data_IF_338164428141
#
_entry.id   IF_338164428141
#
_cell.length_a   1.000
_cell.length_b   1.000
_cell.length_c   1.000
_cell.angle_alpha   90.00
_cell.angle_beta   90.00
_cell.angle_gamma   90.00
#
_symmetry.space_group_name_H-M   'P 1'
#
loop_
_entity.id
_entity.type
_entity.pdbx_description
1 polymer ?
#
# COMPACT_ATOMS: atom_id res chain seq x y z
N UNK A 1 5.60 -42.91 20.29
CA UNK A 1 5.12 -40.94 20.52
C UNK A 1 6.09 -40.26 20.21
N UNK A 2 7.56 -40.26 20.85
CA UNK A 2 8.66 -39.28 21.27
C UNK A 2 8.61 -38.63 19.79
N UNK A 3 9.05 -39.78 18.72
CA UNK A 3 9.36 -39.06 17.26
C UNK A 3 7.68 -38.91 16.44
N UNK A 4 6.37 -39.22 17.11
CA UNK A 4 5.80 -38.43 16.02
C UNK A 4 5.32 -36.78 16.88
N UNK A 5 5.33 -36.97 17.86
CA UNK A 5 5.81 -35.44 18.73
C UNK A 5 6.59 -34.28 18.02
N UNK A 6 8.27 -35.27 17.82
CA UNK A 6 9.28 -34.03 17.35
C UNK A 6 8.61 -33.89 15.76
N UNK A 7 8.35 -34.67 15.18
CA UNK A 7 7.47 -34.13 13.42
C UNK A 7 6.35 -33.50 13.87
N UNK A 8 5.66 -33.39 14.75
CA UNK A 8 4.67 -32.39 14.49
C UNK A 8 5.64 -30.97 14.76
N UNK A 9 6.14 -30.94 16.24
CA UNK A 9 6.73 -29.96 16.34
C UNK A 9 7.70 -29.24 15.35
N UNK A 10 8.21 -29.70 14.75
CA UNK A 10 8.96 -29.74 13.53
C UNK A 10 8.03 -28.75 12.43
N UNK A 11 6.88 -29.52 12.09
CA UNK A 11 5.86 -29.04 11.49
C UNK A 11 5.56 -27.59 11.66
N UNK A 12 4.91 -27.24 12.68
CA UNK A 12 4.55 -26.23 13.67
C UNK A 12 6.10 -25.23 13.43
N UNK A 13 6.56 -25.55 13.59
CA UNK A 13 8.42 -24.66 13.52
C UNK A 13 8.41 -23.85 12.17
N UNK A 14 8.04 -25.03 11.14
CA UNK A 14 8.31 -24.61 9.50
C UNK A 14 6.92 -23.55 9.61
N UNK A 15 5.61 -23.93 9.72
CA UNK A 15 4.98 -23.22 9.30
C UNK A 15 4.99 -21.84 10.38
N UNK A 16 5.16 -21.68 11.33
CA UNK A 16 5.58 -20.53 11.88
C UNK A 16 6.55 -19.81 11.12
N UNK A 17 7.75 -20.56 11.20
CA UNK A 17 8.61 -19.60 10.29
C UNK A 17 8.12 -18.74 9.18
N UNK A 18 7.81 -19.46 7.67
CA UNK A 18 7.02 -19.15 6.86
C UNK A 18 5.72 -18.04 6.95
N UNK A 19 4.89 -17.96 8.22
CA UNK A 19 4.23 -17.05 8.67
C UNK A 19 5.10 -15.72 8.88
N UNK A 20 6.38 -15.94 9.63
CA UNK A 20 7.25 -14.64 10.24
C UNK A 20 7.69 -14.14 8.91
N UNK A 21 8.25 -14.74 7.66
CA UNK A 21 8.81 -14.41 6.47
C UNK A 21 7.98 -13.79 5.77
N UNK A 22 6.90 -14.74 5.57
CA UNK A 22 5.49 -14.10 5.06
C UNK A 22 5.07 -12.89 5.16
N UNK A 23 4.77 -12.54 6.74
CA UNK A 23 4.83 -11.47 7.29
C UNK A 23 5.55 -10.41 7.05
N UNK A 24 6.61 -10.26 7.41
CA UNK A 24 7.99 -10.04 6.96
C UNK A 24 7.90 -9.12 5.35
N UNK A 25 7.76 -9.76 4.68
CA UNK A 25 8.19 -9.74 3.50
C UNK A 25 6.38 -8.93 2.82
N UNK A 26 5.61 -9.17 3.32
CA UNK A 26 4.22 -8.24 3.12
C UNK A 26 4.16 -6.85 4.04
N UNK A 27 4.79 -6.73 5.03
CA UNK A 27 5.07 -5.94 5.72
C UNK A 27 5.58 -4.76 4.50
N UNK A 28 6.83 -5.54 4.09
CA UNK A 28 7.55 -4.42 2.66
C UNK A 28 6.42 -3.98 1.29
N UNK A 29 6.21 -5.69 1.10
CA UNK A 29 5.20 -5.22 -0.07
C UNK A 29 4.14 -4.75 -0.18
N UNK A 30 3.16 -4.85 0.67
CA UNK A 30 1.88 -4.20 1.05
C UNK A 30 1.86 -2.77 0.83
N UNK A 31 2.37 -1.89 1.31
CA UNK A 31 2.46 -0.44 1.63
C UNK A 31 3.10 0.00 -0.35
N UNK A 32 4.00 -0.94 -0.81
CA UNK A 32 4.42 -0.28 -2.43
C UNK A 32 3.47 -0.57 -2.87
N UNK A 33 2.27 -1.97 -3.13
CA UNK A 33 1.32 -2.44 -4.00
C UNK A 33 0.48 -1.38 -3.85
N UNK A 34 -0.11 -0.97 -2.55
CA UNK A 34 -1.08 -0.24 -2.13
C UNK A 34 -0.77 1.61 -3.17
N UNK A 35 0.61 2.26 -2.39
CA UNK A 35 1.17 3.43 -3.19
C UNK A 35 0.69 3.52 -4.69
N UNK A 36 1.21 1.89 -5.49
CA UNK A 36 0.76 2.24 -6.91
C UNK A 36 -0.14 1.90 -7.56
N UNK A 37 -1.17 1.40 -6.50
CA UNK A 37 -2.68 1.45 -7.14
C UNK A 37 -3.32 2.94 -6.62
N UNK A 38 -2.85 3.77 -5.62
CA UNK A 38 -3.34 4.72 -5.47
C UNK A 38 -2.68 6.08 -6.24
N UNK A 39 -1.73 5.81 -7.14
CA UNK A 39 -1.18 6.44 -8.04
C UNK A 39 -1.92 6.33 -9.25
N UNK A 40 -2.63 5.08 -9.54
CA UNK A 40 -2.92 4.41 -10.75
C UNK A 40 -4.53 5.18 -10.89
N UNK A 41 -4.84 4.79 -9.21
CA UNK A 41 -6.40 5.24 -8.80
C UNK A 41 -6.59 7.31 -9.38
N UNK A 42 -5.46 7.91 -8.92
CA UNK A 42 -5.02 9.23 -8.78
C UNK A 42 -4.89 9.55 -10.56
N UNK A 43 -4.34 8.64 -11.09
CA UNK A 43 -4.51 9.01 -12.63
C UNK A 43 -4.82 8.61 -13.59
N UNK A 44 -6.42 8.62 -13.27
CA UNK A 44 -7.07 7.79 -14.07
C UNK A 44 -8.01 8.28 -14.95
N UNK A 45 -9.01 8.09 -16.20
CA UNK A 45 -9.26 9.01 -17.33
C UNK A 45 -9.72 9.98 -16.98
N UNK A 46 -10.56 9.53 -15.79
CA UNK A 46 -11.73 10.84 -15.20
C UNK A 46 -10.99 11.93 -14.49
N UNK A 47 -10.03 12.32 -14.16
CA UNK A 47 -8.49 13.10 -13.03
C UNK A 47 -8.11 13.37 -14.63
N UNK A 48 -7.53 12.84 -15.49
CA UNK A 48 -7.42 13.34 -16.91
C UNK A 48 -8.16 13.94 -17.61
N UNK A 49 -9.59 13.67 -17.37
CA UNK A 49 -10.71 14.69 -18.06
C UNK A 49 -10.94 15.93 -17.65
N UNK A 50 -10.98 15.49 -16.25
CA UNK A 50 -11.10 17.15 -15.10
C UNK A 50 -10.14 17.72 -15.28
N UNK A 51 -8.54 17.40 -15.27
CA UNK A 51 -7.81 18.57 -16.32
C UNK A 51 -7.75 18.98 -16.99
N UNK A 52 -8.18 18.21 -18.47
CA UNK A 52 -8.24 18.60 -19.73
C UNK A 52 -9.34 19.76 -19.66
N UNK A 53 -10.84 19.61 -19.05
CA UNK A 53 -11.50 19.94 -19.34
C UNK A 53 -11.29 21.72 -18.99
N UNK A 54 -10.05 21.42 -17.62
CA UNK A 54 -10.20 23.30 -16.80
C UNK A 54 -8.70 23.34 -17.57
N UNK A 55 -7.34 22.87 -18.10
CA UNK A 55 -6.83 22.83 -18.89
C UNK A 55 -6.86 23.77 -19.85
N UNK A 56 -8.19 23.53 -20.96
CA UNK A 56 -8.54 23.75 -21.82
C UNK A 56 -7.56 23.37 -23.30
N UNK A 57 -8.37 22.34 -24.04
CA UNK A 57 -7.51 22.11 -25.06
C UNK A 57 -6.15 21.40 -25.05
N UNK A 58 -5.64 21.24 -23.76
CA UNK A 58 -4.40 20.58 -23.60
C UNK A 58 -4.62 18.87 -23.33
N UNK A 59 -4.03 18.09 -24.71
CA UNK A 59 -3.66 16.87 -24.75
C UNK A 59 -3.07 16.28 -23.40
N UNK A 60 -3.51 15.65 -22.26
CA UNK A 60 -2.82 15.20 -21.13
C UNK A 60 -2.26 13.73 -21.22
N UNK A 61 -1.06 13.43 -21.74
CA UNK A 61 -0.59 12.12 -22.14
C UNK A 61 -0.74 11.27 -20.34
N UNK A 62 -1.57 10.92 -20.54
CA UNK A 62 -1.92 9.69 -18.90
C UNK A 62 -0.30 8.88 -18.41
N UNK A 63 0.39 8.16 -19.21
CA UNK A 63 1.39 7.68 -19.70
C UNK A 63 2.40 8.18 -18.85
N UNK A 64 2.62 9.91 -20.00
CA UNK A 64 3.77 10.43 -19.35
C UNK A 64 3.51 11.45 -17.86
N UNK A 65 2.36 11.41 -17.39
CA UNK A 65 1.91 11.91 -15.87
C UNK A 65 2.32 10.56 -15.12
N UNK A 66 2.04 8.85 -15.54
CA UNK A 66 2.27 8.10 -14.61
C UNK A 66 3.80 8.19 -14.52
N UNK A 67 4.82 8.12 -15.07
CA UNK A 67 6.44 8.13 -15.38
C UNK A 67 6.63 9.03 -14.50
N UNK A 68 5.98 10.33 -14.32
CA UNK A 68 7.04 11.62 -13.81
C UNK A 68 5.99 12.05 -12.28
N UNK A 69 5.02 10.79 -11.69
CA UNK A 69 4.10 11.28 -10.80
C UNK A 69 5.08 11.65 -9.67
N UNK A 70 6.29 11.10 -9.27
CA UNK A 70 7.04 11.19 -8.60
C UNK A 70 7.60 13.00 -8.47
N UNK A 71 7.67 13.11 -9.50
CA UNK A 71 8.35 14.87 -10.00
C UNK A 71 7.23 16.16 -10.13
N UNK A 72 5.82 15.76 -10.44
CA UNK A 72 5.02 16.57 -9.84
C UNK A 72 4.84 16.41 -8.33
N UNK A 73 5.54 17.56 -7.31
CA UNK A 73 5.48 18.17 -6.74
C UNK A 73 3.89 18.53 -5.97
N UNK A 74 3.86 18.24 -5.08
CA UNK A 74 2.01 18.62 -4.01
C UNK A 74 1.07 16.65 -4.39
N UNK A 75 1.53 16.38 -5.87
CA UNK A 75 0.46 14.91 -5.50
C UNK A 75 1.27 13.90 -4.93
N UNK A 76 2.26 14.24 -4.25
CA UNK A 76 3.03 12.76 -3.69
C UNK A 76 2.43 12.68 -2.25
N UNK A 77 2.02 14.58 -1.42
CA UNK A 77 1.33 14.09 -0.25
C UNK A 77 0.08 13.99 -0.85
N UNK A 78 -0.77 14.42 -1.86
CA UNK A 78 -2.13 13.87 -1.80
C UNK A 78 -1.93 12.66 -1.64
N UNK A 79 -1.21 11.47 -2.33
CA UNK A 79 -1.00 10.23 -2.39
C UNK A 79 -0.68 9.57 -1.27
N UNK A 80 0.09 10.26 -0.14
CA UNK A 80 0.40 10.02 0.90
C UNK A 80 -0.93 9.82 1.82
N UNK A 81 -1.49 10.71 1.57
CA UNK A 81 -2.91 10.51 2.58
C UNK A 81 -3.79 9.55 2.11
N UNK A 82 -4.16 9.38 0.96
CA UNK A 82 -4.60 8.08 0.38
C UNK A 82 -3.87 6.62 0.87
N UNK A 83 -2.29 6.38 0.77
CA UNK A 83 -1.91 5.24 0.93
C UNK A 83 -2.12 4.45 2.46
N UNK A 84 -1.83 6.41 3.33
CA UNK A 84 -2.08 6.30 4.89
C UNK A 84 -3.39 5.76 5.55
N UNK A 85 -4.81 6.21 4.75
CA UNK A 85 -6.26 5.80 4.62
C UNK A 85 -6.11 4.37 4.00
N UNK A 86 -5.43 4.06 3.10
CA UNK A 86 -6.02 2.29 2.57
C UNK A 86 -4.94 1.87 4.15
N UNK A 87 -3.57 2.13 4.34
CA UNK A 87 -3.29 0.69 5.26
C UNK A 87 -4.02 1.11 6.72
N UNK A 88 -4.25 2.02 7.09
CA UNK A 88 -5.67 2.15 8.09
C UNK A 88 -6.76 1.53 7.89
N UNK A 89 -7.30 1.26 6.71
CA UNK A 89 -8.61 0.57 6.50
C UNK A 89 -8.10 -0.86 6.12
N UNK A 90 -6.84 -1.25 5.87
CA UNK A 90 -6.55 -2.84 5.75
C UNK A 90 -6.35 -3.16 7.40
N UNK A 91 -5.75 -2.09 7.86
CA UNK A 91 -5.38 -2.52 9.61
C UNK A 91 -6.77 -2.87 10.44
N UNK A 92 -7.99 -2.20 9.87
CA UNK A 92 -9.18 -2.14 10.57
C UNK A 92 -10.24 -3.51 10.23
N UNK A 93 -10.01 -3.22 8.67
CA UNK A 93 -11.02 -4.71 8.25
C UNK A 93 -10.73 -5.68 8.52
N UNK A 94 -9.60 -5.75 8.73
CA UNK A 94 -9.05 -7.48 9.32
C UNK A 94 -8.87 -8.40 8.09
N UNK A 95 -10.33 -8.94 8.31
CA UNK A 95 -10.31 -9.89 6.89
C UNK A 95 -11.91 -9.74 5.77
N UNK A 96 -11.99 -8.41 5.99
CA UNK A 96 -13.51 -7.46 5.66
C UNK A 96 -13.08 -7.36 4.51
N UNK A 97 -14.02 -6.40 3.53
CA UNK A 97 -14.39 -5.81 2.56
C UNK A 97 -13.38 -4.51 2.92
N UNK A 98 -12.12 -4.23 2.32
CA UNK A 98 -11.20 -2.39 2.34
C UNK A 98 -12.46 -1.61 1.90
N UNK A 99 -12.38 -0.84 2.21
CA UNK A 99 -13.18 0.18 2.32
C UNK A 99 -12.42 1.49 2.77
N UNK A 100 -12.19 2.72 1.51
CA UNK A 100 -11.11 3.76 2.19
C UNK A 100 -11.54 4.52 2.63
N UNK A 101 -12.94 5.17 1.99
CA UNK A 101 -13.71 5.95 2.54
C UNK A 101 -13.83 6.53 3.66
N UNK A 102 -14.43 5.91 4.64
CA UNK A 102 -14.27 5.63 5.70
C UNK A 102 -13.18 6.38 6.93
N UNK A 103 -11.74 5.80 6.35
CA UNK A 103 -10.73 6.50 6.85
C UNK A 103 -9.96 7.79 5.97
N UNK A 104 -10.43 8.13 4.95
CA UNK A 104 -9.95 9.14 4.30
C UNK A 104 -10.14 10.56 4.82
N UNK A 105 -9.11 10.99 5.13
CA UNK A 105 -9.67 12.72 5.32
C UNK A 105 -9.89 13.92 4.35
N UNK A 106 -11.10 13.63 4.04
CA UNK A 106 -11.29 14.27 2.93
C UNK A 106 -11.38 15.99 2.93
N UNK A 107 -11.13 16.75 4.03
CA UNK A 107 -10.73 17.77 4.67
C UNK A 107 -9.61 18.16 4.25
N UNK A 108 -8.53 17.49 4.55
CA UNK A 108 -7.25 17.44 4.81
C UNK A 108 -6.99 17.27 3.38
N UNK A 109 -7.21 16.22 2.63
CA UNK A 109 -6.64 15.94 1.13
C UNK A 109 -7.26 17.44 0.57
N UNK A 110 -8.05 17.57 0.45
CA UNK A 110 -9.21 18.79 -0.33
C UNK A 110 -8.33 20.24 -0.02
N UNK A 111 -7.62 20.48 0.96
CA UNK A 111 -6.86 21.46 1.53
C UNK A 111 -5.35 21.61 0.86
N UNK A 112 -4.47 20.56 0.77
CA UNK A 112 -3.60 19.94 0.39
C UNK A 112 -3.60 20.55 -1.21
N UNK A 113 -4.41 19.61 -1.76
CA UNK A 113 -4.74 20.04 -3.50
C UNK A 113 -4.95 21.74 -3.60
N UNK A 114 -5.80 22.34 -3.20
CA UNK A 114 -5.37 24.11 -2.99
C UNK A 114 -4.54 24.42 -2.62
N UNK A 115 -3.78 24.02 -1.51
CA UNK A 115 -2.55 24.74 -1.34
C UNK A 115 -1.30 24.50 -2.13
N UNK A 116 -1.44 23.18 -2.71
CA UNK A 116 -0.47 22.71 -4.04
C UNK A 116 -1.04 22.97 -5.27
N UNK A 117 -1.91 23.25 -5.47
CA UNK A 117 -2.59 23.90 -6.83
C UNK A 117 -1.62 24.34 -8.21
N UNK A 118 -0.98 25.78 -7.42
CA UNK A 118 -0.23 26.21 -8.75
C UNK A 118 1.10 25.12 -8.43
N UNK A 119 1.65 24.90 -7.49
CA UNK A 119 2.97 23.70 -7.65
C UNK A 119 3.11 23.02 -8.75
N UNK A 120 1.47 21.99 -8.35
CA UNK A 120 1.02 21.05 -9.44
C UNK A 120 0.87 21.37 -10.73
N UNK A 121 -0.14 22.75 -11.14
CA UNK A 121 -0.08 23.28 -12.62
C UNK A 121 1.24 23.38 -12.99
N UNK A 122 2.58 24.40 -12.49
CA UNK A 122 3.16 24.81 -13.18
C UNK A 122 4.51 23.42 -13.34
N UNK A 123 4.48 22.39 -12.51
CA UNK A 123 5.10 20.99 -12.71
C UNK A 123 4.50 20.29 -14.01
N UNK A 124 3.14 20.19 -14.14
CA UNK A 124 2.35 20.01 -15.29
C UNK A 124 2.42 20.21 -16.14
N UNK A 125 2.58 21.76 -16.53
CA UNK A 125 3.09 22.76 -17.48
C UNK A 125 4.51 22.07 -17.83
N UNK A 126 5.44 22.39 -16.85
CA UNK A 126 6.75 22.19 -17.59
C UNK A 126 6.78 20.66 -18.23
N UNK A 127 6.05 19.89 -17.68
CA UNK A 127 5.98 18.07 -18.49
C UNK A 127 5.84 18.22 -19.79
N UNK A 128 4.61 19.03 -20.15
CA UNK A 128 4.32 18.99 -20.90
C UNK A 128 5.16 19.83 -22.49
N UNK A 129 6.01 20.89 -21.73
CA UNK A 129 6.43 21.70 -22.19
C UNK A 129 5.24 23.14 -22.65
N UNK A 130 4.14 23.46 -22.28
CA UNK A 130 3.26 24.35 -22.35
C UNK A 130 3.71 25.86 -21.50
N UNK A 131 3.57 26.79 -22.46
CA UNK A 131 3.83 27.90 -21.94
C UNK A 131 2.31 28.61 -21.95
N UNK A 132 1.90 29.53 -20.97
CA UNK A 132 1.18 30.01 -20.40
C UNK A 132 1.73 31.33 -19.47
N UNK A 133 0.88 32.47 -20.00
CA UNK A 133 0.81 33.50 -19.22
C UNK A 133 0.81 33.67 -17.28
N UNK A 134 1.09 34.04 -16.24
CA UNK A 134 1.16 33.67 -15.27
C UNK A 134 -0.33 33.72 -14.84
N UNK A 135 -1.04 35.12 -15.38
CA UNK A 135 -2.64 35.28 -15.57
C UNK A 135 -3.39 34.31 -15.36
N UNK A 136 -2.76 33.67 -16.70
CA UNK A 136 -4.11 32.65 -16.99
C UNK A 136 -3.50 31.12 -16.05
N UNK A 137 -2.04 30.81 -15.86
CA UNK A 137 -2.21 29.95 -14.80
C UNK A 137 -2.16 30.34 -13.61
N UNK A 138 -2.67 31.53 -12.80
CA UNK A 138 -3.11 31.60 -11.43
C UNK A 138 -4.98 31.19 -11.15
N UNK A 139 -5.61 31.64 -12.50
CA UNK A 139 -6.67 31.51 -12.80
C UNK A 139 -6.80 30.00 -13.04
N UNK A 140 -6.40 28.80 -13.66
CA UNK A 140 -5.96 27.63 -13.61
C UNK A 140 -6.08 27.19 -12.04
N UNK A 141 -4.87 27.58 -11.31
CA UNK A 141 -4.58 27.03 -9.77
C UNK A 141 -5.63 27.23 -8.95
N UNK A 142 -6.15 28.42 -9.26
CA UNK A 142 -7.71 28.87 -8.50
C UNK A 142 -9.08 28.00 -8.97
N UNK A 143 -9.41 27.42 -10.27
CA UNK A 143 -9.97 26.44 -10.28
C UNK A 143 -10.05 25.63 -9.82
N UNK A 144 -9.01 24.81 -10.23
CA UNK A 144 -8.20 23.39 -9.34
C UNK A 144 -8.76 23.59 -8.06
N UNK A 145 -8.23 24.29 -7.29
CA UNK A 145 -8.55 24.35 -5.90
C UNK A 145 -9.79 24.58 -5.33
N UNK A 146 -10.70 25.54 -6.72
CA UNK A 146 -11.97 25.45 -6.04
C UNK A 146 -13.33 24.28 -6.55
N UNK A 147 -12.21 23.71 -7.61
CA UNK A 147 -12.41 22.34 -7.85
C UNK A 147 -12.57 21.14 -7.32
N UNK A 148 -11.45 21.43 -5.97
CA UNK A 148 -11.01 19.78 -5.26
C UNK A 148 -12.12 19.11 -4.77
N UNK A 149 -13.24 19.55 -4.24
CA UNK A 149 -14.11 18.77 -3.84
C UNK A 149 -14.66 18.13 -4.96
N UNK A 150 -14.65 18.22 -6.00
CA UNK A 150 -14.74 17.22 -7.34
C UNK A 150 -13.83 16.51 -7.28
N UNK A 151 -12.83 17.02 -7.54
CA UNK A 151 -11.61 16.08 -7.89
C UNK A 151 -10.84 15.08 -6.49
N UNK A 152 -11.27 15.09 -5.62
CA UNK A 152 -11.55 14.17 -4.27
C UNK A 152 -12.49 13.21 -4.70
N UNK A 153 -13.58 13.29 -5.13
CA UNK A 153 -14.91 12.87 -5.31
C UNK A 153 -14.05 11.74 -6.52
N UNK A 154 -13.50 11.86 -7.39
CA UNK A 154 -13.43 11.52 -8.73
C UNK A 154 -12.06 10.19 -8.12
N UNK A 155 -11.16 11.03 -7.53
CA UNK A 155 -10.00 10.19 -6.77
C UNK A 155 -10.32 9.05 -5.65
N UNK A 156 -11.90 9.36 -4.89
CA UNK A 156 -12.09 8.29 -4.17
C UNK A 156 -12.55 6.96 -4.43
N UNK A 157 -13.61 7.73 -5.59
CA UNK A 157 -14.38 6.58 -6.37
C UNK A 157 -13.02 5.62 -7.21
N UNK A 158 -12.31 5.73 -7.92
CA UNK A 158 -11.12 5.46 -8.82
C UNK A 158 -10.66 4.73 -8.01
N UNK A 159 -9.87 5.16 -6.77
CA UNK A 159 -8.44 4.63 -5.79
C UNK A 159 -9.36 3.23 -5.33
N UNK A 160 -10.92 3.35 -4.61
CA UNK A 160 -11.24 2.16 -4.25
C UNK A 160 -11.63 1.14 -4.83
N UNK A 161 -12.05 1.18 -6.50
CA UNK A 161 -12.44 0.95 -7.35
C UNK A 161 -11.22 -0.14 -7.44
N UNK A 162 -10.39 0.21 -7.84
CA UNK A 162 -8.85 -0.07 -7.86
C UNK A 162 -8.19 -0.86 -6.39
N UNK A 163 -8.29 -0.14 -5.45
CA UNK A 163 -8.33 -0.88 -4.24
C UNK A 163 -8.79 -2.27 -4.10
N UNK A 164 -10.06 -2.45 -4.47
CA UNK A 164 -11.03 -3.74 -4.36
C UNK A 164 -10.61 -4.60 -5.12
N UNK A 165 -10.18 -4.48 -6.47
CA UNK A 165 -9.45 -5.02 -7.38
C UNK A 165 -7.99 -6.00 -6.91
N UNK A 166 -6.97 -5.13 -6.42
CA UNK A 166 -5.68 -5.39 -6.12
C UNK A 166 -5.94 -6.05 -4.53
N UNK A 167 -6.41 -6.19 -4.01
CA UNK A 167 -6.60 -6.49 -2.44
C UNK A 167 -7.44 -7.56 -2.64
N UNK A 168 -7.98 -7.98 -3.37
CA UNK A 168 -8.80 -9.14 -4.05
C UNK A 168 -7.67 -10.03 -4.53
N UNK A 169 -6.50 -9.92 -5.30
CA UNK A 169 -5.21 -10.50 -5.73
C UNK A 169 -4.54 -10.44 -4.87
N UNK A 170 -3.91 -9.77 -3.82
CA UNK A 170 -2.94 -9.89 -2.67
C UNK A 170 -3.60 -10.24 -1.29
N UNK A 171 -4.65 -10.99 -1.64
CA UNK A 171 -5.65 -11.57 -0.38
C UNK A 171 -4.64 -12.32 0.92
N UNK A 172 -3.74 -12.66 0.23
CA UNK A 172 -2.97 -13.65 1.22
C UNK A 172 -1.58 -12.49 1.53
N UNK A 173 -1.54 -11.63 1.14
CA UNK A 173 -0.19 -10.76 1.65
C UNK A 173 -1.04 -9.92 2.90
N UNK A 174 -2.14 -9.13 2.04
CA UNK A 174 -2.77 -8.34 3.18
C UNK A 174 -3.33 -9.02 4.16
N UNK A 175 -3.62 -10.41 4.64
CA UNK A 175 -3.94 -10.95 6.31
C UNK A 175 -2.47 -11.49 6.68
N UNK A 176 -1.27 -11.28 6.08
CA UNK A 176 0.17 -11.58 6.64
C UNK A 176 0.50 -10.05 7.09
N UNK A 177 -0.02 -9.14 6.18
CA UNK A 177 0.44 -7.97 6.72
C UNK A 177 -0.58 -7.63 7.90
N UNK A 178 -1.51 -7.63 8.31
CA UNK A 178 -2.83 -7.65 9.26
C UNK A 178 -2.10 -8.63 10.51
N UNK A 179 -1.80 -9.06 10.42
CA UNK A 179 -1.33 -9.97 11.23
C UNK A 179 -0.20 -9.87 12.30
N UNK A 180 1.30 -9.43 11.14
CA UNK A 180 2.03 -8.95 11.02
C UNK A 180 2.44 -7.38 12.22
N UNK A 181 1.34 -6.67 11.94
CA UNK A 181 1.21 -5.45 12.50
C UNK A 181 0.57 -5.81 14.00
N UNK A 182 0.09 -6.88 14.17
CA UNK A 182 -0.72 -7.16 15.85
C UNK A 182 0.51 -7.65 16.38
N UNK A 183 0.94 -6.29 17.49
CA UNK A 183 2.19 -6.47 18.19
C UNK A 183 1.73 -7.77 19.27
N UNK A 184 1.19 -8.44 19.37
CA UNK A 184 0.18 -9.52 20.58
C UNK A 184 0.77 -10.75 19.59
N UNK A 185 -0.13 -10.66 18.43
CA UNK A 185 -0.04 -11.59 17.26
C UNK A 185 1.59 -11.74 17.07
N UNK A 186 2.48 -10.94 16.59
CA UNK A 186 3.66 -10.90 16.46
C UNK A 186 4.25 -11.53 17.45
N UNK A 187 4.77 -11.24 18.35
CA UNK A 187 4.88 -12.09 19.99
C UNK A 187 4.50 -13.48 19.93
N UNK A 188 3.48 -13.62 20.05
CA UNK A 188 3.41 -15.39 20.37
C UNK A 188 3.60 -15.90 19.04
N UNK A 189 3.64 -15.18 17.92
CA UNK A 189 3.98 -16.32 16.66
C UNK A 189 5.61 -16.29 16.84
N UNK A 190 6.00 -15.32 17.33
CA UNK A 190 7.77 -15.86 17.23
C UNK A 190 8.30 -16.27 18.58
N UNK A 191 7.35 -16.48 19.70
CA UNK A 191 7.16 -17.42 20.97
C UNK A 191 7.68 -18.47 20.56
N UNK A 192 5.77 -19.08 19.92
CA UNK A 192 5.85 -20.31 19.77
C UNK A 192 6.35 -20.76 18.52
N UNK A 193 7.21 -19.99 17.45
CA UNK A 193 7.91 -20.91 16.48
C UNK A 193 9.11 -21.44 17.45
N UNK A 194 9.30 -20.35 18.38
CA UNK A 194 11.08 -20.98 19.08
C UNK A 194 10.71 -21.93 20.01
N UNK A 195 9.35 -22.30 20.84
CA UNK A 195 9.25 -23.37 21.45
C UNK A 195 8.93 -24.35 20.53
N UNK A 196 8.50 -24.54 19.24
CA UNK A 196 8.37 -25.75 18.80
C UNK A 196 9.70 -25.90 18.12
N UNK A 197 10.70 -25.10 17.73
CA UNK A 197 11.75 -25.52 17.36
C UNK A 197 12.52 -26.28 18.61
N UNK A 198 12.80 -25.61 19.76
CA UNK A 198 13.24 -26.23 21.43
C UNK A 198 12.54 -27.49 21.53
N UNK A 199 11.16 -28.03 21.67
CA UNK A 199 10.26 -28.91 21.62
C UNK A 199 11.13 -30.58 20.67
N UNK A 200 11.17 -29.84 19.18
CA UNK A 200 11.99 -30.66 18.21
C UNK A 200 13.10 -30.91 18.23
N UNK A 201 14.11 -30.21 18.57
CA UNK A 201 15.49 -30.80 19.39
C UNK A 201 15.38 -31.89 20.19
N UNK A 202 14.91 -31.01 21.56
CA UNK A 202 14.56 -32.19 22.62
C UNK A 202 14.35 -33.46 22.19
N UNK A 203 13.15 -33.25 21.70
CA UNK A 203 12.78 -34.80 21.82
C UNK A 203 13.03 -35.61 20.32
N UNK A 204 14.29 -34.85 19.57
CA UNK A 204 14.73 -36.03 18.72
C UNK A 204 15.96 -36.81 19.49
N UNK A 205 16.38 -37.92 18.68
CA UNK A 205 17.43 -38.83 18.95
C UNK A 205 18.82 -37.92 18.83
N UNK A 206 19.73 -38.08 20.13
CA UNK A 206 20.65 -37.26 20.79
C UNK A 206 21.95 -37.48 19.55
N UNK A 207 21.92 -38.48 18.59
CA UNK A 207 22.87 -39.03 17.80
C UNK A 207 22.74 -37.98 16.74
N UNK A 208 21.24 -37.83 16.68
CA UNK A 208 20.35 -36.89 15.53
C UNK A 208 20.72 -35.23 15.24
N UNK A 209 20.80 -35.52 16.47
CA UNK A 209 20.01 -33.69 17.38
C UNK A 209 20.63 -31.99 16.49
N UNK A 210 22.36 -32.48 16.25
CA UNK A 210 22.71 -31.54 15.02
C UNK A 210 22.38 -31.33 13.81
N UNK A 211 22.08 -32.82 13.75
CA UNK A 211 21.72 -33.17 11.73
C UNK A 211 20.32 -32.37 11.90
N UNK A 212 19.40 -32.88 12.56
CA UNK A 212 18.03 -31.48 12.41
C UNK A 212 17.95 -30.41 13.01
N UNK A 213 19.00 -29.85 13.52
CA UNK A 213 18.81 -28.67 13.43
C UNK A 213 19.45 -28.00 12.42
N UNK A 214 20.06 -28.26 11.46
CA UNK A 214 20.98 -28.08 10.22
C UNK A 214 20.07 -28.28 9.05
N UNK A 215 19.15 -29.38 9.02
CA UNK A 215 18.11 -29.18 8.21
C UNK A 215 16.92 -28.64 8.32
N UNK A 216 16.65 -28.36 9.85
CA UNK A 216 15.66 -27.55 10.26
C UNK A 216 15.55 -26.29 9.56
N UNK A 217 16.87 -25.73 9.95
CA UNK A 217 17.37 -24.61 10.10
C UNK A 217 17.41 -23.82 7.99
N UNK A 218 17.85 -24.98 7.69
CA UNK A 218 18.25 -24.91 5.73
C UNK A 218 16.67 -24.87 4.80
N UNK A 219 15.57 -25.80 5.64
CA UNK A 219 13.97 -25.77 5.63
C UNK A 219 13.39 -25.04 5.68
N UNK A 220 13.55 -23.73 6.99
CA UNK A 220 12.85 -22.92 6.99
C UNK A 220 13.15 -21.20 6.82
#
# INVERSE_FOLDING_TARGET
MKKTISVIAMVLFIIGTCGIIGGLAAKERVPIVIKKTVIEGAVNNNVIKFLEDKLGSVNVDEDKIRENFNDIEGLNNVVDYYVEAALDAIYKAGFSKIDITGSIDNKAVRNEIALTANTIVNNVMKLFNISIDDDKRLIISGIIGIGSTKLVQIINDAVNENMDIVTTRIRVEVKLYHFILIKNVRIALYVLTAVFLVISILLSDKEKRMLHLGRNITIA
#
